data_IF_815995913729
#
_entry.id   IF_815995913729
#
_cell.length_a   1.000
_cell.length_b   1.000
_cell.length_c   1.000
_cell.angle_alpha   90.00
_cell.angle_beta   90.00
_cell.angle_gamma   90.00
#
_symmetry.space_group_name_H-M   'P 1'
#
loop_
_entity.id
_entity.type
_entity.pdbx_description
1 polymer ?
#
# COMPACT_ATOMS: atom_id res chain seq x y z
N UNK A 1 10.29 31.70 21.72
CA UNK A 1 11.10 32.00 20.18
C UNK A 1 10.70 31.95 18.80
N UNK A 2 10.45 32.61 17.85
CA UNK A 2 10.46 32.38 16.83
C UNK A 2 11.86 32.05 15.88
N UNK A 3 11.62 31.17 15.29
CA UNK A 3 13.31 30.93 14.99
C UNK A 3 13.32 31.49 13.48
N UNK A 4 14.23 31.72 13.15
CA UNK A 4 14.80 32.30 11.76
C UNK A 4 14.72 31.66 10.60
N UNK A 5 14.34 31.75 9.38
CA UNK A 5 14.05 30.97 8.41
C UNK A 5 15.98 31.20 7.86
N UNK A 6 16.05 30.30 7.69
CA UNK A 6 17.57 30.02 7.18
C UNK A 6 17.68 29.60 5.91
N UNK A 7 17.37 30.37 4.40
CA UNK A 7 17.21 30.15 3.15
C UNK A 7 18.07 29.71 2.89
N UNK A 8 19.44 28.48 3.00
CA UNK A 8 20.37 27.98 2.34
C UNK A 8 20.29 27.33 1.06
N UNK A 9 20.38 27.38 -0.19
CA UNK A 9 20.74 27.07 -1.66
C UNK A 9 21.40 25.71 -1.27
N UNK A 10 21.26 24.00 -0.98
CA UNK A 10 22.38 23.41 -0.67
C UNK A 10 23.30 23.68 -1.73
N UNK A 11 24.72 23.88 -1.52
CA UNK A 11 26.18 23.80 -2.57
C UNK A 11 26.44 22.47 -2.69
N UNK A 12 26.15 21.64 -1.97
CA UNK A 12 26.65 20.42 -1.81
C UNK A 12 25.93 19.00 -0.97
N UNK A 13 25.03 18.06 -1.39
CA UNK A 13 24.56 17.12 -0.54
C UNK A 13 25.16 15.78 -0.59
N UNK A 14 25.62 15.64 0.45
CA UNK A 14 26.99 14.71 0.43
C UNK A 14 25.85 13.27 1.21
N UNK A 15 24.92 13.17 1.02
CA UNK A 15 23.66 12.05 2.15
C UNK A 15 23.42 11.30 0.89
N UNK A 16 23.19 9.67 1.46
CA UNK A 16 22.00 8.68 0.11
C UNK A 16 20.29 9.13 0.89
N UNK A 17 19.73 8.74 -0.16
CA UNK A 17 18.56 8.75 0.34
C UNK A 17 18.07 7.72 0.95
N UNK A 18 18.79 6.69 1.10
CA UNK A 18 18.40 5.36 2.47
C UNK A 18 18.33 6.25 3.97
N UNK A 19 19.13 7.59 4.09
CA UNK A 19 19.10 8.35 5.13
C UNK A 19 18.19 9.42 5.74
N UNK A 20 17.47 9.55 4.48
CA UNK A 20 15.96 10.39 4.65
C UNK A 20 14.69 9.56 5.22
N UNK A 21 15.47 8.17 4.89
CA UNK A 21 13.64 7.00 5.29
C UNK A 21 13.75 6.97 6.88
N UNK A 22 13.01 7.09 7.64
CA UNK A 22 12.82 6.36 8.89
C UNK A 22 13.56 5.00 9.32
N UNK A 23 14.09 4.66 10.35
CA UNK A 23 14.69 3.68 10.64
C UNK A 23 13.71 2.77 10.72
N UNK A 24 12.51 2.61 11.65
CA UNK A 24 11.50 1.94 11.70
C UNK A 24 10.14 2.20 10.55
N UNK A 25 10.29 2.60 9.14
CA UNK A 25 9.14 2.75 8.47
C UNK A 25 9.20 1.31 8.37
N UNK A 26 8.38 0.82 7.52
CA UNK A 26 7.98 -0.26 6.95
C UNK A 26 8.43 -1.18 5.76
N UNK A 27 8.12 0.23 4.90
CA UNK A 27 8.99 -0.17 3.30
C UNK A 27 10.23 -0.23 3.68
N UNK A 28 11.42 -0.07 4.52
CA UNK A 28 12.97 -0.39 4.91
C UNK A 28 12.27 -2.31 5.33
N UNK A 29 11.54 -2.60 5.67
CA UNK A 29 11.25 -3.96 5.89
C UNK A 29 10.97 -4.69 4.08
N UNK A 30 10.34 -4.37 3.59
CA UNK A 30 9.41 -4.86 2.61
C UNK A 30 10.70 -4.99 1.47
N UNK A 31 11.20 -3.71 1.29
CA UNK A 31 12.21 -3.03 0.33
C UNK A 31 13.31 -4.77 0.21
N UNK A 32 13.89 -4.93 1.72
CA UNK A 32 14.69 -5.73 2.01
C UNK A 32 13.92 -7.23 0.89
N UNK A 33 13.03 -7.43 1.63
CA UNK A 33 12.21 -8.94 0.90
C UNK A 33 12.12 -8.96 -1.05
N UNK A 34 11.61 -7.59 -1.03
CA UNK A 34 11.66 -7.61 -2.44
C UNK A 34 13.19 -7.19 -3.36
N UNK A 35 13.85 -7.25 -2.67
CA UNK A 35 14.88 -7.05 -3.71
C UNK A 35 16.11 -8.02 -3.40
N UNK A 36 15.63 -8.92 -2.40
CA UNK A 36 15.90 -10.08 -2.54
C UNK A 36 15.61 -11.15 -3.68
N UNK A 37 14.07 -11.05 -3.63
CA UNK A 37 13.11 -11.69 -4.61
C UNK A 37 13.65 -11.18 -6.21
N UNK A 38 13.70 -9.87 -6.27
CA UNK A 38 14.47 -9.32 -7.45
C UNK A 38 15.43 -9.68 -7.96
N UNK A 39 16.71 -10.13 -6.90
CA UNK A 39 17.77 -10.60 -7.48
C UNK A 39 18.21 -12.59 -7.29
N UNK A 40 16.90 -12.96 -6.90
CA UNK A 40 16.17 -14.48 -7.67
C UNK A 40 15.56 -14.40 -9.44
N UNK A 41 15.29 -13.21 -9.54
CA UNK A 41 14.72 -13.58 -10.77
C UNK A 41 15.76 -12.76 -11.94
N UNK A 42 16.69 -12.26 -11.51
CA UNK A 42 17.82 -11.77 -12.69
C UNK A 42 18.03 -12.23 -13.62
N UNK A 43 18.32 -13.76 -13.72
CA UNK A 43 18.25 -14.59 -14.65
C UNK A 43 16.81 -14.93 -16.12
N UNK A 44 16.01 -14.33 -15.07
CA UNK A 44 14.38 -13.71 -15.91
C UNK A 44 14.61 -12.70 -16.68
N UNK A 45 15.33 -11.84 -15.90
CA UNK A 45 15.30 -10.42 -16.30
C UNK A 45 16.30 -10.31 -17.70
N UNK A 46 17.26 -10.98 -17.23
CA UNK A 46 18.79 -10.96 -18.65
C UNK A 46 18.03 -11.87 -19.47
N UNK A 47 16.82 -12.60 -19.74
CA UNK A 47 16.41 -12.96 -21.10
C UNK A 47 15.09 -11.70 -21.76
N UNK A 48 14.88 -10.79 -21.05
CA UNK A 48 13.65 -9.92 -21.79
C UNK A 48 14.98 -8.40 -22.23
N UNK A 49 15.90 -8.27 -21.98
CA UNK A 49 16.63 -7.65 -23.00
C UNK A 49 17.95 -8.07 -23.62
N UNK A 50 17.62 -6.98 -24.75
CA UNK A 50 18.77 -7.28 -25.85
C UNK A 50 20.23 -6.74 -24.96
N UNK A 51 21.19 -7.38 -25.43
CA UNK A 51 22.74 -7.02 -25.35
C UNK A 51 23.32 -5.87 -25.84
N UNK A 52 22.56 -5.26 -26.72
CA UNK A 52 22.89 -3.66 -27.46
C UNK A 52 21.52 -2.93 -27.57
N UNK A 53 21.45 -2.12 -26.93
CA UNK A 53 20.41 -0.86 -27.52
C UNK A 53 19.92 0.60 -26.89
N UNK A 54 19.71 1.04 -26.99
CA UNK A 54 18.93 1.85 -25.55
C UNK A 54 18.00 1.44 -24.75
N UNK A 55 19.03 2.20 -23.14
CA UNK A 55 18.78 1.74 -22.15
C UNK A 55 17.41 1.85 -21.86
N UNK A 56 16.42 1.00 -21.95
CA UNK A 56 15.11 1.29 -21.05
C UNK A 56 15.00 0.79 -19.63
N UNK A 57 13.85 1.22 -19.23
CA UNK A 57 13.33 0.93 -17.72
C UNK A 57 13.41 -0.11 -17.49
N UNK A 58 14.22 -0.29 -16.42
CA UNK A 58 15.08 -2.34 -15.63
C UNK A 58 13.96 -2.57 -15.09
N UNK A 59 13.70 -3.62 -15.24
CA UNK A 59 12.51 -4.23 -14.85
C UNK A 59 12.52 -4.30 -13.29
N UNK A 60 13.21 -4.42 -12.58
CA UNK A 60 13.26 -4.12 -10.97
C UNK A 60 12.63 -2.98 -10.26
N UNK A 61 12.74 -1.64 -11.25
CA UNK A 61 12.65 -0.41 -11.15
C UNK A 61 10.83 -0.39 -11.15
N UNK A 62 10.32 -0.95 -12.36
CA UNK A 62 8.74 -1.65 -12.84
C UNK A 62 8.31 -2.51 -11.58
N UNK A 63 8.82 -3.69 -10.80
CA UNK A 63 8.53 -4.11 -10.03
C UNK A 63 7.85 -3.38 -8.62
N UNK A 64 9.21 -2.62 -7.99
CA UNK A 64 9.20 -1.83 -7.25
C UNK A 64 8.27 -0.92 -7.57
N UNK A 65 7.77 -0.22 -8.26
CA UNK A 65 6.97 0.78 -8.69
C UNK A 65 5.34 0.25 -8.51
N UNK A 66 5.07 -0.62 -9.26
CA UNK A 66 4.15 -1.56 -8.81
C UNK A 66 4.03 -2.08 -8.20
N UNK A 67 4.03 -2.91 -7.18
CA UNK A 67 4.33 -2.74 -5.86
C UNK A 67 3.62 -1.52 -4.61
N UNK A 68 4.75 -0.18 -5.12
CA UNK A 68 4.19 0.63 -4.29
C UNK A 68 3.05 0.99 -5.02
N UNK A 69 2.58 1.35 -5.97
CA UNK A 69 1.22 1.40 -6.98
C UNK A 69 -0.13 0.67 -5.50
N UNK A 70 0.29 0.01 -5.68
CA UNK A 70 -0.76 -1.35 -4.96
C UNK A 70 -0.53 -1.16 -3.06
N UNK A 71 0.70 -0.79 -2.42
CA UNK A 71 1.00 -0.61 -1.20
C UNK A 71 0.25 0.82 -0.63
N UNK A 72 0.34 1.88 -1.44
CA UNK A 72 -0.35 3.13 -1.27
C UNK A 72 -1.61 3.61 -1.91
N UNK A 73 -2.63 2.28 -2.91
CA UNK A 73 -3.72 2.86 -3.68
C UNK A 73 -3.31 4.12 -4.52
N UNK A 74 -2.78 4.05 -5.03
CA UNK A 74 -2.48 5.18 -6.20
C UNK A 74 -3.24 4.73 -7.46
N UNK A 75 -4.32 5.04 -7.78
CA UNK A 75 -5.26 5.58 -8.89
C UNK A 75 -5.19 5.07 -10.36
N UNK A 76 -3.81 6.19 -10.76
CA UNK A 76 -3.40 6.07 -11.95
C UNK A 76 -1.95 5.99 -11.58
N UNK A 77 -1.35 5.63 -12.53
CA UNK A 77 0.25 5.49 -12.83
C UNK A 77 0.64 7.06 -12.90
N UNK A 78 0.03 8.09 -13.81
CA UNK A 78 0.53 9.27 -13.38
C UNK A 78 0.83 9.98 -12.05
N UNK A 79 -0.20 9.80 -11.25
CA UNK A 79 0.33 10.13 -9.64
C UNK A 79 1.31 9.15 -9.62
N UNK A 80 1.65 8.40 -9.48
CA UNK A 80 2.77 7.05 -9.22
C UNK A 80 3.92 7.76 -9.47
N UNK A 81 3.89 7.97 -10.63
CA UNK A 81 5.21 8.97 -11.31
C UNK A 81 5.43 10.14 -11.18
N UNK A 82 4.33 10.99 -10.67
CA UNK A 82 4.87 12.15 -10.18
C UNK A 82 4.93 12.34 -8.21
N UNK A 83 4.57 10.83 -7.85
CA UNK A 83 5.06 10.87 -6.31
C UNK A 83 6.46 10.25 -6.62
N UNK A 84 7.24 9.62 -7.28
CA UNK A 84 8.24 8.77 -7.51
C UNK A 84 9.26 9.89 -7.57
N UNK A 85 9.06 11.52 -8.42
CA UNK A 85 9.79 12.68 -8.88
C UNK A 85 9.82 13.47 -7.76
N UNK A 86 8.98 13.54 -6.46
CA UNK A 86 8.91 15.00 -5.22
C UNK A 86 9.17 13.72 -4.08
N UNK A 87 8.76 12.87 -3.69
CA UNK A 87 8.80 11.94 -2.53
C UNK A 87 10.30 11.26 -2.38
N UNK A 88 10.82 11.84 -1.60
CA UNK A 88 12.59 10.98 -1.50
C UNK A 88 12.28 9.71 -0.66
N UNK A 89 11.02 9.09 -0.18
CA UNK A 89 10.78 7.78 0.46
C UNK A 89 10.70 6.52 -1.03
N UNK A 90 9.70 7.55 -1.72
CA UNK A 90 9.50 5.99 -2.91
C UNK A 90 10.14 6.02 -3.79
N UNK A 91 11.21 7.28 -4.13
CA UNK A 91 12.48 7.42 -4.87
C UNK A 91 13.47 6.65 -4.74
N UNK A 92 13.67 6.63 -2.80
CA UNK A 92 14.45 5.81 -2.07
C UNK A 92 13.89 3.89 -2.77
N UNK A 93 12.33 3.72 -2.10
CA UNK A 93 11.81 2.46 -1.95
C UNK A 93 12.14 1.86 -3.83
N UNK A 94 11.78 2.34 -4.71
CA UNK A 94 11.47 2.43 -6.01
C UNK A 94 13.00 2.28 -6.31
N UNK A 95 14.44 2.98 -6.17
CA UNK A 95 15.47 2.63 -6.05
C UNK A 95 16.17 3.49 -7.31
N UNK A 96 15.34 4.72 -7.34
CA UNK A 96 15.52 5.90 -8.12
C UNK A 96 16.94 6.31 -7.86
N UNK A 97 18.02 7.30 -8.33
CA UNK A 97 19.05 8.06 -7.83
C UNK A 97 18.11 9.42 -7.66
N UNK A 98 18.93 10.23 -6.82
CA UNK A 98 18.48 11.86 -6.75
C UNK A 98 18.64 12.42 -7.90
N UNK A 99 19.90 12.20 -8.66
CA UNK A 99 20.38 13.04 -10.08
C UNK A 99 19.45 12.49 -11.42
N UNK A 100 18.61 11.39 -11.07
CA UNK A 100 18.00 10.82 -12.55
C UNK A 100 16.52 11.37 -12.29
N UNK A 101 15.71 11.80 -13.64
CA UNK A 101 14.68 12.33 -13.84
C UNK A 101 13.37 11.36 -13.46
N UNK A 102 12.47 11.11 -12.86
CA UNK A 102 11.34 10.09 -12.96
C UNK A 102 11.29 9.86 -14.30
N UNK A 103 10.22 8.77 -14.50
CA UNK A 103 10.04 8.36 -16.02
C UNK A 103 8.95 9.29 -16.00
N UNK A 104 8.54 9.13 -17.23
CA UNK A 104 7.22 9.63 -17.91
C UNK A 104 6.74 9.11 -17.96
N UNK A 105 5.64 9.08 -17.55
CA UNK A 105 4.09 8.34 -17.40
C UNK A 105 3.75 7.08 -18.58
N UNK A 106 3.81 7.63 -19.64
CA UNK A 106 3.41 6.77 -20.75
C UNK A 106 4.79 5.90 -20.68
N UNK A 107 5.93 6.15 -20.93
CA UNK A 107 6.81 5.10 -21.22
C UNK A 107 7.23 4.00 -19.85
N UNK A 108 6.47 4.49 -18.46
CA UNK A 108 6.27 3.56 -17.25
C UNK A 108 5.52 2.60 -18.08
N UNK A 109 4.05 3.42 -18.75
CA UNK A 109 2.97 1.81 -18.84
C UNK A 109 3.23 1.40 -19.86
N UNK A 110 3.71 2.01 -20.75
CA UNK A 110 4.44 0.62 -22.17
C UNK A 110 5.11 0.00 -21.54
N UNK A 111 6.39 0.09 -20.64
CA UNK A 111 7.49 -0.72 -20.13
C UNK A 111 7.24 -2.00 -19.65
N UNK A 112 6.04 -1.02 -18.76
CA UNK A 112 5.30 -2.09 -17.42
C UNK A 112 4.34 -3.57 -17.97
N UNK A 113 3.33 -3.13 -19.26
CA UNK A 113 2.99 -3.86 -19.92
C UNK A 113 3.34 -4.98 -20.44
N UNK A 114 5.04 -4.47 -21.35
CA UNK A 114 5.49 -5.39 -22.37
C UNK A 114 6.36 -6.32 -21.43
N UNK A 115 6.78 -5.61 -19.93
CA UNK A 115 8.10 -6.50 -19.34
C UNK A 115 7.48 -7.62 -18.17
N UNK A 116 5.88 -6.72 -17.15
CA UNK A 116 5.77 -7.23 -16.61
C UNK A 116 4.57 -8.14 -17.04
N UNK A 117 4.99 -9.23 -17.29
CA UNK A 117 4.18 -10.26 -17.72
C UNK A 117 3.36 -11.34 -16.86
N UNK A 118 2.61 -11.92 -16.55
CA UNK A 118 2.27 -12.77 -15.80
C UNK A 118 2.95 -13.46 -15.00
N UNK A 119 3.73 -13.95 -16.22
CA UNK A 119 4.80 -15.44 -15.51
C UNK A 119 5.44 -14.49 -14.61
N UNK A 120 6.06 -13.10 -15.35
CA UNK A 120 7.44 -12.22 -13.92
C UNK A 120 6.51 -12.06 -13.23
N UNK A 121 5.17 -11.83 -12.97
CA UNK A 121 4.48 -11.45 -11.89
C UNK A 121 4.00 -12.97 -10.89
N UNK A 122 4.15 -13.79 -11.43
CA UNK A 122 3.90 -14.96 -10.61
C UNK A 122 5.10 -15.84 -9.85
N UNK A 123 6.57 -15.44 -11.06
CA UNK A 123 7.51 -15.96 -10.41
C UNK A 123 8.11 -15.17 -9.28
N UNK A 124 7.93 -13.34 -9.19
CA UNK A 124 8.30 -12.86 -8.32
C UNK A 124 7.40 -13.20 -7.09
N UNK A 125 5.95 -13.30 -7.19
CA UNK A 125 4.88 -13.32 -6.32
C UNK A 125 5.46 -15.50 -5.35
N UNK A 126 5.57 -16.17 -6.08
CA UNK A 126 6.53 -17.32 -5.61
C UNK A 126 7.99 -17.06 -4.70
N UNK A 127 8.33 -16.00 -5.43
CA UNK A 127 9.94 -15.80 -4.86
C UNK A 127 9.74 -15.02 -3.24
N UNK A 128 8.62 -14.33 -3.25
CA UNK A 128 8.24 -13.29 -2.35
C UNK A 128 7.42 -14.85 -0.75
N UNK A 129 6.96 -15.53 -1.86
CA UNK A 129 6.21 -16.60 -0.64
C UNK A 129 6.86 -17.78 -0.40
N UNK A 130 7.48 -18.71 -1.08
CA UNK A 130 9.03 -19.35 -0.34
C UNK A 130 9.98 -18.23 0.52
N UNK A 131 10.06 -17.22 0.40
CA UNK A 131 10.66 -15.96 1.61
C UNK A 131 9.48 -15.93 2.91
N UNK A 132 8.11 -15.82 2.39
CA UNK A 132 7.45 -16.32 3.79
C UNK A 132 7.23 -17.68 4.50
N UNK A 133 7.48 -18.65 3.58
CA UNK A 133 7.27 -19.97 4.06
C UNK A 133 8.72 -20.39 4.60
N UNK A 134 9.85 -20.12 4.37
CA UNK A 134 10.92 -20.19 5.02
C UNK A 134 11.45 -19.25 6.26
N UNK A 135 10.49 -18.16 6.42
CA UNK A 135 10.63 -17.79 7.94
C UNK A 135 9.60 -17.92 8.71
N UNK A 136 8.90 -19.34 8.88
CA UNK A 136 7.77 -19.69 8.71
C UNK A 136 6.24 -18.48 9.11
N UNK A 137 6.54 -17.64 8.49
CA UNK A 137 4.91 -16.46 8.52
C UNK A 137 3.72 -16.90 7.67
N UNK A 138 3.72 -18.23 6.83
CA UNK A 138 2.28 -18.64 6.43
C UNK A 138 2.12 -19.62 7.22
N UNK A 139 0.36 -19.47 7.75
CA UNK A 139 0.15 -20.20 8.59
C UNK A 139 -0.77 -21.47 7.21
N UNK A 140 -0.80 -22.42 7.60
CA UNK A 140 -1.39 -24.26 7.47
C UNK A 140 -2.89 -23.81 7.68
N UNK A 141 -3.31 -23.46 8.21
CA UNK A 141 -4.88 -23.46 8.69
C UNK A 141 -5.67 -22.77 7.57
N UNK A 142 -6.35 -23.36 6.57
CA UNK A 142 -7.20 -22.66 6.11
C UNK A 142 -8.25 -21.59 6.47
N UNK A 143 -7.61 -20.36 6.03
CA UNK A 143 -8.17 -18.88 6.53
C UNK A 143 -9.34 -18.55 5.29
N UNK A 144 -10.94 -18.94 5.68
CA UNK A 144 -11.53 -18.69 4.21
C UNK A 144 -12.15 -17.36 4.72
N UNK A 145 -11.92 -16.30 3.91
CA UNK A 145 -12.16 -14.48 3.78
C UNK A 145 -13.44 -14.83 3.07
N UNK A 146 -14.66 -14.77 3.64
CA UNK A 146 -15.87 -14.31 2.57
C UNK A 146 -15.91 -13.18 2.04
N UNK A 147 -15.41 -13.45 1.05
CA UNK A 147 -15.64 -12.71 -0.97
C UNK A 147 -16.15 -11.22 -0.15
N UNK A 148 -17.26 -11.26 0.26
CA UNK A 148 -17.91 -10.46 0.88
C UNK A 148 -17.06 -8.94 1.11
N UNK A 149 -16.25 -9.10 1.97
CA UNK A 149 -15.25 -8.63 2.65
C UNK A 149 -14.57 -7.71 1.78
N UNK A 150 -13.85 -8.65 0.99
CA UNK A 150 -13.84 -7.88 -0.75
C UNK A 150 -14.25 -6.92 -1.35
N UNK A 151 -15.32 -7.12 -1.96
CA UNK A 151 -16.17 -6.53 -2.37
C UNK A 151 -16.44 -5.21 -1.41
N UNK A 152 -16.63 -4.99 -0.13
CA UNK A 152 -16.77 -4.08 1.23
C UNK A 152 -15.73 -3.06 0.61
N UNK A 153 -14.47 -3.32 0.23
CA UNK A 153 -13.06 -2.52 0.79
C UNK A 153 -13.51 -2.05 -0.54
N UNK A 154 -14.03 -2.28 -1.97
CA UNK A 154 -13.76 -2.07 -3.22
C UNK A 154 -15.01 -0.87 -3.15
N UNK A 155 -15.79 -0.86 -2.14
CA UNK A 155 -16.78 0.25 -2.27
C UNK A 155 -16.59 1.36 -1.39
N UNK A 156 -15.35 1.49 -0.51
CA UNK A 156 -14.91 2.15 0.03
C UNK A 156 -14.89 3.51 -0.34
N UNK A 157 -14.38 3.43 -1.94
CA UNK A 157 -13.97 5.19 -2.38
C UNK A 157 -14.77 5.04 -3.38
N UNK A 158 -15.93 4.21 -3.36
CA UNK A 158 -17.25 4.95 -3.94
C UNK A 158 -18.60 4.88 -3.36
N UNK A 159 -18.62 5.14 -1.77
CA UNK A 159 -19.62 5.40 -0.84
C UNK A 159 -20.11 6.67 -0.94
N UNK A 160 -20.99 7.00 -1.71
CA UNK A 160 -22.27 8.03 -1.19
C UNK A 160 -23.06 8.25 0.09
N UNK A 161 -22.98 8.98 0.50
CA UNK A 161 -24.31 8.73 1.63
C UNK A 161 -25.45 8.67 1.25
N UNK A 162 -25.82 7.62 1.95
CA UNK A 162 -27.47 7.16 1.65
C UNK A 162 -28.71 8.39 1.45
N UNK A 163 -29.28 9.05 0.62
CA UNK A 163 -29.92 9.97 1.19
C UNK A 163 -31.73 9.13 1.79
N UNK A 164 -31.89 10.14 2.56
CA UNK A 164 -32.90 9.51 3.53
C UNK A 164 -34.29 9.74 2.86
N UNK A 165 -34.89 8.32 2.31
CA UNK A 165 -35.77 8.64 1.90
C UNK A 165 -37.54 9.01 2.86
N UNK A 166 -37.80 10.20 2.32
CA UNK A 166 -38.72 11.18 2.81
C UNK A 166 -38.85 12.89 3.09
N UNK A 167 -39.15 13.12 2.32
CA UNK A 167 -40.65 14.22 2.37
C UNK A 167 -40.38 15.40 1.09
N UNK A 168 -41.73 14.86 0.21
CA UNK A 168 -41.94 16.08 -0.81
C UNK A 168 -42.36 16.94 -0.16
N UNK A 169 -42.01 18.63 -0.94
CA UNK A 169 -42.29 19.67 -0.61
C UNK A 169 -41.91 20.67 -1.95
N UNK A 170 -42.43 20.96 -2.60
CA UNK A 170 -42.35 22.21 -3.30
C UNK A 170 -41.05 22.46 -4.14
N UNK A 171 -41.55 22.68 -5.72
CA UNK A 171 -41.21 23.63 -6.84
C UNK A 171 -40.83 24.86 -6.52
N UNK A 172 -39.48 25.31 -6.13
CA UNK A 172 -39.18 26.77 -6.99
C UNK A 172 -37.88 26.80 -7.57
N UNK A 173 -37.89 27.10 -8.69
CA UNK A 173 -36.41 27.57 -9.57
C UNK A 173 -36.40 28.67 -9.22
N UNK A 174 -34.89 28.83 -8.37
CA UNK A 174 -34.36 29.90 -8.66
C UNK A 174 -32.64 29.85 -8.88
N UNK A 175 -32.33 29.96 -10.07
CA UNK A 175 -30.80 30.18 -10.75
C UNK A 175 -30.10 30.68 -9.48
N UNK A 176 -28.84 30.65 -9.10
CA UNK A 176 -28.02 31.07 -8.50
C UNK A 176 -26.75 30.08 -7.97
N UNK A 177 -25.80 30.50 -9.11
CA UNK A 177 -24.44 30.17 -8.84
C UNK A 177 -24.02 30.63 -7.55
N UNK A 178 -23.70 29.52 -6.50
CA UNK A 178 -22.94 30.24 -5.52
C UNK A 178 -21.93 28.75 -4.76
N UNK A 179 -20.84 28.55 -5.80
CA UNK A 179 -19.66 27.70 -5.19
C UNK A 179 -19.52 27.30 -3.66
N UNK A 180 -19.95 26.17 -2.95
CA UNK A 180 -19.49 25.46 -1.94
C UNK A 180 -18.47 24.37 -2.81
N UNK A 181 -17.49 25.30 -1.99
CA UNK A 181 -16.13 24.58 -2.23
C UNK A 181 -16.50 23.52 -1.17
N UNK A 182 -16.93 22.09 -1.07
CA UNK A 182 -16.84 21.17 -0.06
C UNK A 182 -15.22 20.94 0.22
N UNK A 183 -14.82 21.37 1.36
CA UNK A 183 -13.45 21.16 1.86
C UNK A 183 -13.64 20.33 2.50
N UNK A 184 -13.36 19.28 1.79
CA UNK A 184 -12.62 17.93 2.60
C UNK A 184 -11.27 18.31 2.87
N UNK A 185 -11.19 18.19 4.02
CA UNK A 185 -9.90 18.65 4.79
C UNK A 185 -8.63 17.95 3.86
N UNK A 186 -7.27 18.30 3.82
CA UNK A 186 -6.38 17.19 2.97
C UNK A 186 -6.08 15.96 3.44
N UNK A 187 -6.85 15.01 4.25
CA UNK A 187 -6.77 13.85 4.64
C UNK A 187 -5.81 12.98 3.08
N UNK A 188 -4.48 12.99 3.05
CA UNK A 188 -3.72 12.51 2.56
C UNK A 188 -3.70 10.83 2.33
N UNK A 189 -4.57 10.21 1.50
CA UNK A 189 -5.04 9.22 1.70
C UNK A 189 -3.39 7.70 1.65
N UNK A 190 -2.16 8.23 1.59
CA UNK A 190 -0.50 8.51 1.86
C UNK A 190 -0.51 8.08 3.39
N UNK A 191 -1.08 9.25 4.14
CA UNK A 191 -0.88 8.88 5.50
C UNK A 191 -1.51 7.85 6.20
N UNK A 192 -2.73 7.41 5.64
CA UNK A 192 -3.54 6.23 6.13
C UNK A 192 -3.20 4.61 5.78
N UNK A 193 -2.26 5.39 4.40
CA UNK A 193 -1.87 3.51 3.77
C UNK A 193 -0.39 3.17 4.71
N UNK A 194 0.11 4.33 4.77
CA UNK A 194 1.27 3.98 5.90
C UNK A 194 0.66 3.62 7.18
N UNK A 195 0.14 4.41 7.84
CA UNK A 195 -0.89 4.14 9.38
C UNK A 195 -1.34 2.37 9.33
N UNK A 196 -1.88 1.78 7.56
CA UNK A 196 -2.48 0.77 7.88
C UNK A 196 -1.15 0.04 7.59
N UNK A 197 -0.02 0.26 6.93
CA UNK A 197 1.19 -1.03 6.52
C UNK A 197 1.86 -0.95 8.35
N UNK A 198 1.62 0.08 8.31
CA UNK A 198 2.83 0.16 10.68
C UNK A 198 1.62 -0.71 11.07
N UNK A 199 0.38 -0.90 11.13
CA UNK A 199 -0.13 -2.02 12.10
C UNK A 199 -0.14 -3.42 11.33
N UNK A 200 0.12 -3.30 9.92
CA UNK A 200 -0.04 -4.83 9.52
C UNK A 200 1.23 -5.43 10.03
N UNK A 201 2.25 -4.49 10.07
CA UNK A 201 4.26 -4.82 10.19
C UNK A 201 4.16 -5.21 12.08
N UNK A 202 2.85 -4.70 12.89
CA UNK A 202 3.29 -5.12 13.77
C UNK A 202 2.47 -6.11 14.27
N UNK A 203 1.58 -6.92 13.48
CA UNK A 203 0.72 -8.10 14.22
C UNK A 203 -0.62 -7.72 14.34
N UNK A 204 -1.34 -8.59 14.55
CA UNK A 204 -2.76 -8.28 15.72
C UNK A 204 -1.98 -8.29 16.75
N UNK A 205 -2.48 -7.82 17.30
CA UNK A 205 -2.62 -7.92 19.41
C UNK A 205 -2.84 -9.09 19.67
N UNK A 206 -2.62 -9.71 21.11
CA UNK A 206 -3.27 -10.96 21.31
C UNK A 206 -4.67 -10.42 21.79
N UNK A 207 -5.71 -11.22 21.23
CA UNK A 207 -7.29 -10.90 21.32
C UNK A 207 -7.34 -11.71 22.77
N UNK A 208 -7.04 -10.80 23.88
CA UNK A 208 -7.27 -11.74 25.36
C UNK A 208 -8.97 -11.48 25.09
N UNK A 209 -9.86 -12.84 25.40
CA UNK A 209 -10.93 -13.28 25.12
C UNK A 209 -11.26 -12.88 26.75
N UNK A 210 -12.03 -11.92 26.79
CA UNK A 210 -12.84 -11.75 28.02
C UNK A 210 -13.44 -12.82 28.64
N UNK A 211 -12.89 -13.68 29.57
CA UNK A 211 -13.30 -14.34 30.51
C UNK A 211 -14.64 -14.30 31.18
N UNK A 212 -15.69 -14.47 30.22
CA UNK A 212 -17.38 -14.51 30.56
C UNK A 212 -17.19 -15.50 32.23
N UNK A 213 -17.40 -15.19 33.49
CA UNK A 213 -18.06 -16.45 34.09
C UNK A 213 -18.54 -17.17 34.21
N UNK A 214 -18.42 -18.71 33.84
CA UNK A 214 -19.91 -19.76 33.45
C UNK A 214 -20.32 -19.83 34.83
N UNK A 215 -21.59 -19.69 34.65
CA UNK A 215 -22.89 -19.53 35.61
C UNK A 215 -22.86 -21.18 35.64
N UNK A 216 -22.54 -22.19 37.07
CA UNK A 216 -22.70 -22.97 37.46
C UNK A 216 -23.86 -23.49 37.70
N UNK A 217 -24.71 -24.19 36.79
CA UNK A 217 -26.15 -24.35 37.62
C UNK A 217 -26.01 -25.85 38.08
N UNK A 218 -25.99 -26.10 39.01
CA UNK A 218 -26.01 -27.34 40.16
C UNK A 218 -26.95 -27.96 39.73
N UNK A 219 -26.66 -29.64 39.19
CA UNK A 219 -28.28 -30.47 39.37
C UNK A 219 -28.74 -30.74 41.05
N UNK A 220 -29.99 -30.37 40.54
CA UNK A 220 -30.59 -30.38 42.19
C UNK A 220 -31.29 -32.40 41.98
N UNK A 221 -30.34 -32.88 42.84
CA UNK A 221 -30.58 -34.44 43.37
C UNK A 221 -32.34 -34.60 43.70
N UNK A 222 -32.62 -35.83 43.06
CA UNK A 222 -34.22 -36.21 43.61
C UNK A 222 -33.91 -37.33 44.45
N UNK A 223 -34.27 -36.85 45.81
CA UNK A 223 -34.68 -37.98 46.99
C UNK A 223 -36.14 -37.64 47.80
N UNK A 224 -37.25 -38.13 48.06
CA UNK A 224 -37.87 -39.21 48.21
C UNK A 224 -37.73 -38.94 49.96
N UNK A 225 -38.12 -38.77 50.22
CA UNK A 225 -39.56 -39.72 51.42
C UNK A 225 -39.93 -39.03 52.68
N UNK A 226 -40.91 -39.09 53.06
CA UNK A 226 -41.87 -39.19 53.67
C UNK A 226 -41.80 -37.60 54.25
#
# INVERSE_FOLDING_TARGET
MRGDEERQEAVFLLESLKDRVPVGHPLRKIRRLVDTALADLGHLFAQLYAEVGRPSIQPEYLLRAALLQKLYVFPLERGLCQHVEFNLLFRWFVGLPFSEAAWDCSTFSRNRERILTPEIFTAFFEAIRRQAESRRLLSKEHFSVDATLIEAAASINNSRPKEEPGAAVGHSKTNRNDGAETRAGPHSPHADAVYCLSRISRGPAPRSRPHHPERYRAPGCACMYD
#
